data_IF_461833781889
#
_entry.id   IF_461833781889
#
_cell.length_a   1.000
_cell.length_b   1.000
_cell.length_c   1.000
_cell.angle_alpha   90.00
_cell.angle_beta   90.00
_cell.angle_gamma   90.00
#
_symmetry.space_group_name_H-M   'P 1'
#
loop_
_entity.id
_entity.type
_entity.pdbx_description
1 polymer ?
#
# COMPACT_ATOMS: atom_id res chain seq x y z
N UNK A 1 -37.26 52.42 -5.44
CA UNK A 1 -37.67 50.50 -5.00
C UNK A 1 -37.83 49.79 -6.47
N UNK A 2 -36.78 48.84 -6.62
CA UNK A 2 -36.40 48.53 -7.77
C UNK A 2 -37.34 46.98 -7.78
N UNK A 3 -38.59 47.22 -8.56
CA UNK A 3 -39.45 46.36 -8.66
C UNK A 3 -38.94 44.76 -10.47
N UNK A 4 -38.46 43.94 -9.06
CA UNK A 4 -37.98 43.03 -9.94
C UNK A 4 -39.20 42.34 -10.45
N UNK A 5 -39.53 41.66 -11.54
CA UNK A 5 -40.06 40.47 -11.84
C UNK A 5 -39.93 39.08 -11.57
N UNK A 6 -41.25 38.61 -11.63
CA UNK A 6 -41.04 37.19 -10.97
C UNK A 6 -39.88 36.46 -11.42
N UNK A 7 -39.97 36.61 -12.99
CA UNK A 7 -38.50 36.06 -13.55
C UNK A 7 -37.23 36.62 -13.50
N UNK A 8 -36.84 37.76 -12.98
CA UNK A 8 -35.78 38.64 -12.87
C UNK A 8 -35.38 38.20 -11.71
N UNK A 9 -36.00 37.47 -10.59
CA UNK A 9 -35.78 36.70 -9.72
C UNK A 9 -35.41 35.41 -9.42
N UNK A 10 -36.27 35.01 -10.55
CA UNK A 10 -35.43 33.33 -11.01
C UNK A 10 -34.31 33.45 -11.72
N UNK A 11 -34.08 34.01 -12.61
CA UNK A 11 -32.79 34.22 -13.32
C UNK A 11 -31.67 34.74 -12.21
N UNK A 12 -31.66 35.44 -11.45
CA UNK A 12 -30.66 36.22 -10.48
C UNK A 12 -30.39 35.05 -9.64
N UNK A 13 -31.88 34.22 -9.14
CA UNK A 13 -31.58 32.91 -8.35
C UNK A 13 -30.51 31.72 -8.69
N UNK A 14 -30.78 31.85 -10.21
CA UNK A 14 -29.69 30.66 -10.60
C UNK A 14 -28.23 31.32 -11.25
N UNK A 15 -28.10 32.51 -11.25
CA UNK A 15 -27.22 33.17 -11.68
C UNK A 15 -26.29 32.65 -9.96
N UNK A 16 -26.77 33.13 -8.75
CA UNK A 16 -26.14 33.00 -7.76
C UNK A 16 -25.98 31.59 -7.33
N UNK A 17 -26.74 30.67 -7.72
CA UNK A 17 -26.52 29.07 -7.48
C UNK A 17 -25.28 28.81 -8.93
N UNK A 18 -25.72 29.28 -9.80
CA UNK A 18 -24.18 28.86 -10.65
C UNK A 18 -22.51 29.30 -10.19
N UNK A 19 -22.69 30.51 -9.73
CA UNK A 19 -21.67 31.06 -9.18
C UNK A 19 -21.01 30.13 -7.86
N UNK A 20 -22.30 30.31 -6.88
CA UNK A 20 -21.61 29.30 -6.09
C UNK A 20 -20.94 27.96 -6.42
N UNK A 21 -21.68 27.51 -7.23
CA UNK A 21 -20.99 25.52 -7.34
C UNK A 21 -20.26 25.77 -8.16
N UNK A 22 -19.68 27.34 -9.18
CA UNK A 22 -18.36 27.28 -9.77
C UNK A 22 -17.15 27.48 -8.87
N UNK A 23 -17.48 28.50 -7.92
CA UNK A 23 -16.81 28.71 -6.31
C UNK A 23 -16.21 27.24 -5.61
N UNK A 24 -17.40 26.94 -5.34
CA UNK A 24 -16.72 25.47 -4.77
C UNK A 24 -15.86 24.24 -5.76
N UNK A 25 -16.77 24.01 -6.76
CA UNK A 25 -15.74 23.51 -7.79
C UNK A 25 -14.34 23.91 -8.08
N UNK A 26 -13.98 25.43 -8.09
CA UNK A 26 -12.42 25.83 -8.37
C UNK A 26 -12.09 25.79 -7.11
N UNK A 27 -12.41 25.85 -6.06
CA UNK A 27 -11.50 25.64 -4.72
C UNK A 27 -11.24 24.03 -4.96
N UNK A 28 -12.26 23.65 -4.99
CA UNK A 28 -12.20 21.60 -4.78
C UNK A 28 -10.50 21.55 -5.81
N UNK A 29 -10.51 22.02 -7.26
CA UNK A 29 -9.47 22.31 -8.43
C UNK A 29 -8.36 22.23 -7.44
N UNK A 30 -8.24 23.34 -6.68
CA UNK A 30 -7.17 23.96 -6.94
C UNK A 30 -6.64 23.47 -4.90
N UNK A 31 -7.46 23.03 -4.07
CA UNK A 31 -7.04 21.90 -3.13
C UNK A 31 -6.49 20.96 -3.99
N UNK A 32 -6.96 19.82 -4.95
CA UNK A 32 -6.40 19.27 -5.60
C UNK A 32 -5.42 18.71 -6.24
N UNK A 33 -5.16 19.85 -6.82
CA UNK A 33 -3.77 20.59 -7.78
C UNK A 33 -2.70 20.55 -6.47
N UNK A 34 -2.96 21.61 -5.32
CA UNK A 34 -2.00 21.23 -4.39
C UNK A 34 -1.31 20.38 -4.07
N UNK A 35 -2.24 19.03 -3.42
CA UNK A 35 -2.31 17.85 -2.80
C UNK A 35 -1.36 16.71 -3.77
N UNK A 36 -1.86 16.91 -5.22
CA UNK A 36 -1.07 16.26 -6.01
C UNK A 36 0.29 16.92 -6.40
N UNK A 37 0.32 17.86 -6.62
CA UNK A 37 1.89 18.89 -6.77
C UNK A 37 3.11 18.35 -5.57
N UNK A 38 2.42 18.05 -4.24
CA UNK A 38 2.97 17.67 -3.00
C UNK A 38 3.47 16.03 -3.00
N UNK A 39 2.48 15.41 -3.64
CA UNK A 39 2.38 14.47 -4.20
C UNK A 39 3.78 13.71 -4.94
N UNK A 40 3.97 14.38 -5.80
CA UNK A 40 4.79 14.61 -6.63
C UNK A 40 6.22 14.81 -6.05
N UNK A 41 6.34 15.93 -5.73
CA UNK A 41 7.58 16.66 -4.58
C UNK A 41 8.26 15.39 -4.14
N UNK A 42 7.19 14.44 -3.35
CA UNK A 42 7.78 13.45 -2.46
C UNK A 42 7.92 12.13 -2.91
N UNK A 43 7.63 11.83 -3.67
CA UNK A 43 7.63 10.65 -4.92
C UNK A 43 8.99 11.40 -5.84
N UNK A 44 9.32 12.30 -5.90
CA UNK A 44 10.26 12.69 -6.66
C UNK A 44 12.05 12.82 -5.60
N UNK A 45 11.16 13.13 -4.45
CA UNK A 45 12.46 13.53 -3.26
C UNK A 45 12.82 11.91 -3.28
N UNK A 46 11.60 11.21 -2.57
CA UNK A 46 11.97 9.48 -2.61
C UNK A 46 12.88 8.99 -3.55
N UNK A 47 12.86 9.57 -4.95
CA UNK A 47 13.77 8.79 -6.06
C UNK A 47 15.02 9.37 -5.79
N UNK A 48 15.39 10.55 -5.44
CA UNK A 48 16.61 11.39 -5.53
C UNK A 48 17.21 10.88 -4.04
N UNK A 49 16.27 10.77 -2.83
CA UNK A 49 16.92 10.26 -1.88
C UNK A 49 17.77 8.48 -2.39
N UNK A 50 16.71 7.66 -2.58
CA UNK A 50 17.55 6.47 -3.23
C UNK A 50 18.81 6.29 -4.20
N UNK A 51 19.10 7.22 -4.77
CA UNK A 51 20.47 7.11 -5.77
C UNK A 51 21.38 8.03 -5.13
N UNK A 52 21.25 8.66 -3.35
CA UNK A 52 22.41 9.33 -2.59
C UNK A 52 21.84 8.24 -1.70
N UNK A 53 21.58 8.62 -0.24
CA UNK A 53 21.63 7.96 1.24
C UNK A 53 20.73 6.28 0.90
N UNK A 54 19.97 6.68 0.21
CA UNK A 54 19.78 5.23 0.01
C UNK A 54 20.31 4.09 -0.43
N UNK A 55 21.47 4.30 -1.09
CA UNK A 55 22.36 3.36 -1.62
C UNK A 55 23.20 3.21 -0.61
N UNK A 56 23.43 4.54 0.45
CA UNK A 56 24.74 4.03 1.56
C UNK A 56 23.64 3.51 2.60
N UNK A 57 22.90 3.39 2.90
CA UNK A 57 21.95 3.05 3.71
C UNK A 57 21.42 1.27 3.29
N UNK A 58 21.60 0.87 1.94
CA UNK A 58 21.72 -0.64 1.70
C UNK A 58 22.66 -1.44 1.57
N UNK A 59 24.12 0.03 1.12
CA UNK A 59 24.92 -0.77 1.40
C UNK A 59 25.42 -1.39 3.11
N UNK A 60 25.33 -0.21 3.72
CA UNK A 60 25.30 -0.80 5.14
C UNK A 60 24.33 -2.02 5.67
N UNK A 61 23.72 -2.41 5.00
CA UNK A 61 22.35 -3.10 5.33
C UNK A 61 22.83 -4.86 4.59
N UNK A 62 23.75 -4.54 4.05
CA UNK A 62 24.43 -5.78 2.93
C UNK A 62 25.33 -6.25 3.90
N UNK A 63 25.94 -5.58 4.27
CA UNK A 63 27.44 -5.40 5.15
C UNK A 63 27.30 -5.52 6.70
N UNK A 64 26.22 -5.49 7.44
CA UNK A 64 25.91 -5.39 8.60
C UNK A 64 26.35 -6.87 9.21
N UNK A 65 27.72 -6.94 10.20
CA UNK A 65 28.43 -7.73 10.73
C UNK A 65 28.60 -7.75 12.39
N UNK A 66 28.83 -8.34 12.58
CA UNK A 66 29.07 -8.64 14.11
C UNK A 66 29.98 -7.69 15.02
N UNK A 67 31.00 -7.13 13.73
CA UNK A 67 31.38 -5.81 14.50
C UNK A 67 31.20 -4.51 14.60
N UNK A 68 29.78 -4.78 13.40
CA UNK A 68 29.39 -3.17 13.06
C UNK A 68 27.95 -2.64 13.12
N UNK A 69 27.49 -4.25 14.23
CA UNK A 69 26.10 -4.49 14.71
C UNK A 69 26.08 -2.93 15.84
N UNK A 70 24.80 -2.15 15.48
CA UNK A 70 24.09 -1.45 16.86
C UNK A 70 23.10 -1.34 16.40
N UNK A 71 21.67 -2.35 17.58
CA UNK A 71 20.62 -2.34 17.32
C UNK A 71 19.48 -1.15 16.95
N UNK A 72 19.92 -0.33 18.13
CA UNK A 72 19.31 1.10 17.77
C UNK A 72 19.12 1.62 16.91
N UNK A 73 20.42 1.52 16.01
CA UNK A 73 20.69 1.95 14.40
C UNK A 73 20.16 0.96 13.20
N UNK A 74 19.94 -0.28 13.91
CA UNK A 74 19.52 -1.10 12.99
C UNK A 74 17.38 -0.87 13.11
N UNK A 75 17.28 -0.91 14.61
CA UNK A 75 15.35 -0.63 14.32
C UNK A 75 14.98 0.74 13.98
N UNK A 76 16.64 1.90 14.13
CA UNK A 76 15.63 3.16 13.93
C UNK A 76 15.46 3.00 11.91
N UNK A 77 16.10 2.36 11.23
CA UNK A 77 16.84 2.63 9.73
C UNK A 77 15.27 1.16 9.46
N UNK A 78 15.03 0.37 10.03
CA UNK A 78 14.01 -0.28 9.38
C UNK A 78 12.57 0.65 9.50
N UNK A 79 12.27 1.06 10.89
CA UNK A 79 11.28 2.00 11.01
C UNK A 79 11.31 3.06 9.80
N UNK A 80 11.98 3.75 9.68
CA UNK A 80 12.58 5.02 8.72
C UNK A 80 12.04 4.27 7.26
N UNK A 81 12.58 3.31 7.14
CA UNK A 81 12.23 2.76 5.51
C UNK A 81 10.67 2.26 5.40
N UNK A 82 10.11 1.62 6.67
CA UNK A 82 8.62 1.27 6.46
C UNK A 82 8.28 2.49 6.47
N UNK A 83 8.31 3.56 7.39
CA UNK A 83 7.54 5.13 7.22
C UNK A 83 7.52 5.60 5.62
N UNK A 84 8.77 5.40 5.01
CA UNK A 84 8.78 6.14 3.62
C UNK A 84 8.14 5.08 2.58
N UNK A 85 7.75 4.19 2.96
CA UNK A 85 6.89 3.14 2.20
C UNK A 85 5.90 3.71 2.19
N UNK A 86 5.41 3.40 3.51
CA UNK A 86 3.99 4.43 3.82
C UNK A 86 3.55 5.46 3.23
N UNK A 87 4.35 6.86 3.34
CA UNK A 87 4.02 7.50 3.06
C UNK A 87 4.41 7.45 1.13
N UNK A 88 4.56 6.97 0.22
CA UNK A 88 4.95 6.66 -1.13
C UNK A 88 3.73 6.04 -1.11
N UNK A 89 2.84 5.11 -0.89
CA UNK A 89 1.90 4.52 -0.78
C UNK A 89 0.72 5.46 -0.89
N UNK A 90 0.54 6.50 -0.12
CA UNK A 90 -0.67 7.44 0.33
C UNK A 90 0.29 8.49 -0.38
N UNK A 91 0.81 8.88 -1.29
CA UNK A 91 1.18 9.59 -2.63
C UNK A 91 0.86 9.38 -3.50
N UNK A 92 0.83 7.94 -4.01
CA UNK A 92 0.70 6.98 -5.24
C UNK A 92 -1.30 7.07 -4.97
N UNK A 93 -2.07 7.10 -4.27
CA UNK A 93 -3.27 6.77 -3.82
C UNK A 93 -3.92 8.14 -4.49
N UNK A 94 -3.04 9.35 -3.58
CA UNK A 94 -3.48 10.70 -4.13
C UNK A 94 -3.74 10.85 -5.58
N UNK A 95 -2.88 10.83 -6.27
CA UNK A 95 -2.14 10.80 -7.78
C UNK A 95 -3.07 9.75 -8.43
N UNK A 96 -3.80 8.67 -8.00
CA UNK A 96 -4.42 7.90 -8.45
C UNK A 96 -5.49 7.57 -8.28
N UNK A 97 -6.34 9.21 -7.23
CA UNK A 97 -7.78 9.25 -6.63
C UNK A 97 -8.17 10.29 -8.32
N UNK A 98 -8.13 10.76 -9.29
CA UNK A 98 -8.18 11.26 -10.04
C UNK A 98 -7.28 10.42 -11.46
N UNK A 99 -7.54 10.65 -12.62
CA UNK A 99 -7.24 10.52 -14.00
C UNK A 99 -5.78 10.82 -14.09
N UNK A 100 -4.58 10.28 -13.72
CA UNK A 100 -3.07 10.82 -13.53
C UNK A 100 -2.98 11.11 -14.78
N UNK A 101 -1.83 12.24 -14.95
CA UNK A 101 -1.18 12.20 -16.13
C UNK A 101 -0.11 10.95 -16.63
N UNK A 102 0.16 10.95 -17.66
CA UNK A 102 1.28 10.12 -18.05
C UNK A 102 2.27 10.25 -17.74
N UNK A 103 2.58 11.32 -17.22
CA UNK A 103 4.35 12.12 -15.95
C UNK A 103 3.63 11.20 -14.67
N UNK A 104 2.62 11.72 -14.00
CA UNK A 104 2.28 10.79 -12.81
C UNK A 104 2.42 9.21 -13.15
N UNK A 105 1.99 8.65 -13.64
CA UNK A 105 2.45 7.16 -13.61
C UNK A 105 3.47 6.92 -14.05
N UNK A 106 4.71 7.45 -14.83
CA UNK A 106 5.88 7.33 -15.06
C UNK A 106 6.60 7.68 -13.78
N UNK A 107 6.36 8.45 -12.29
CA UNK A 107 6.88 8.62 -11.55
C UNK A 107 6.63 7.64 -10.35
N UNK A 108 4.88 7.84 -10.65
CA UNK A 108 4.42 6.44 -9.59
C UNK A 108 5.22 5.33 -9.58
N UNK A 109 5.58 4.54 -11.13
CA UNK A 109 6.47 3.84 -11.58
C UNK A 109 7.65 3.46 -11.11
N UNK A 110 8.33 4.82 -11.43
CA UNK A 110 10.25 4.85 -10.37
C UNK A 110 10.03 4.86 -9.07
N UNK A 111 9.28 5.65 -8.31
CA UNK A 111 8.76 5.15 -6.87
C UNK A 111 8.76 3.95 -6.41
N UNK A 112 7.79 3.34 -7.13
CA UNK A 112 7.51 2.08 -7.07
C UNK A 112 8.50 1.02 -6.99
N UNK A 113 9.52 1.64 -8.00
CA UNK A 113 10.85 0.40 -8.10
C UNK A 113 11.91 0.66 -7.28
N UNK A 114 11.74 2.17 -6.86
CA UNK A 114 12.48 2.43 -5.19
C UNK A 114 12.20 1.38 -4.25
N UNK A 115 10.82 2.01 -3.64
CA UNK A 115 10.14 1.04 -2.37
C UNK A 115 10.86 -0.21 -2.23
N UNK A 116 10.45 -1.02 -3.86
CA UNK A 116 11.08 -2.55 -3.73
C UNK A 116 12.33 -2.30 -3.78
N UNK A 117 12.99 -2.07 -4.30
CA UNK A 117 14.66 -2.32 -4.74
C UNK A 117 16.02 -1.44 -3.69
N UNK A 118 14.90 -0.79 -3.05
CA UNK A 118 16.10 -0.05 -1.75
C UNK A 118 15.31 -0.17 -0.46
N UNK A 119 13.87 0.34 -0.03
CA UNK A 119 13.70 0.59 1.10
C UNK A 119 13.14 -0.93 1.64
N UNK A 120 12.38 -1.53 0.53
CA UNK A 120 12.01 -2.97 0.74
C UNK A 120 13.33 -3.86 1.12
N UNK A 121 14.46 -3.92 0.17
CA UNK A 121 15.74 -4.03 0.71
C UNK A 121 16.44 -4.15 1.63
N UNK A 122 17.07 -2.59 2.32
CA UNK A 122 17.05 -2.01 3.14
C UNK A 122 16.68 -2.94 4.61
N UNK A 123 15.14 -2.81 4.71
CA UNK A 123 14.64 -3.59 5.59
C UNK A 123 15.05 -4.80 6.00
N UNK A 124 14.66 -5.92 4.70
CA UNK A 124 15.42 -7.16 4.24
C UNK A 124 16.31 -8.01 4.93
N UNK A 125 17.55 -7.18 4.35
CA UNK A 125 18.66 -7.40 4.57
C UNK A 125 19.45 -6.68 5.51
N UNK A 126 18.89 -5.99 6.50
CA UNK A 126 18.83 -5.63 7.79
C UNK A 126 18.27 -7.14 8.84
N UNK A 127 16.52 -7.26 8.66
CA UNK A 127 16.25 -8.50 9.02
C UNK A 127 17.12 -9.61 9.39
N UNK A 128 17.54 -10.00 7.99
CA UNK A 128 18.20 -11.23 7.85
C UNK A 128 19.62 -11.25 8.21
N UNK A 129 20.26 -10.29 8.72
CA UNK A 129 22.01 -10.31 8.72
C UNK A 129 21.54 -10.00 10.30
N UNK A 130 20.63 -8.84 10.86
CA UNK A 130 20.55 -8.78 12.58
C UNK A 130 20.08 -10.56 12.77
N UNK A 131 19.34 -11.15 12.61
CA UNK A 131 19.05 -12.68 13.00
C UNK A 131 19.81 -13.89 12.89
N UNK A 132 20.93 -13.49 11.81
CA UNK A 132 22.45 -14.16 12.03
C UNK A 132 23.01 -13.65 12.91
N UNK A 133 23.35 -12.77 13.13
CA UNK A 133 24.34 -11.69 14.69
C UNK A 133 23.93 -12.25 16.05
N UNK A 134 22.57 -12.06 16.23
CA UNK A 134 21.81 -12.42 17.30
C UNK A 134 21.31 -13.85 17.98
N UNK A 135 20.47 -14.51 16.84
CA UNK A 135 19.81 -15.61 16.97
C UNK A 135 18.21 -15.28 17.42
N UNK A 136 18.18 -14.17 17.09
CA UNK A 136 16.86 -13.99 17.58
C UNK A 136 15.79 -14.83 16.78
N UNK A 137 15.13 -15.53 17.36
CA UNK A 137 13.75 -16.47 16.83
C UNK A 137 13.06 -15.66 15.81
N UNK A 138 12.34 -14.50 16.51
CA UNK A 138 11.68 -13.23 16.03
C UNK A 138 11.98 -12.35 14.87
N UNK A 139 11.50 -11.75 14.30
CA UNK A 139 11.74 -11.15 13.19
C UNK A 139 11.75 -9.50 14.30
N UNK A 140 10.89 -9.15 14.38
CA UNK A 140 10.36 -7.91 15.08
C UNK A 140 10.17 -7.53 16.04
N UNK A 141 9.80 -8.79 16.66
CA UNK A 141 8.64 -8.94 18.28
C UNK A 141 9.91 -8.59 19.62
N UNK A 142 11.26 -9.27 19.10
CA UNK A 142 12.01 -8.55 20.20
C UNK A 142 12.43 -7.42 20.49
N UNK A 143 12.35 -6.45 19.99
CA UNK A 143 12.40 -5.08 19.91
C UNK A 143 10.59 -4.26 19.62
N UNK A 144 10.11 -3.91 20.89
CA UNK A 144 9.08 -3.50 20.61
C UNK A 144 8.11 -2.23 19.89
N UNK A 145 9.42 -1.11 19.84
CA UNK A 145 9.25 -0.13 19.29
C UNK A 145 9.16 -0.76 18.09
N UNK A 146 10.23 -1.35 17.23
CA UNK A 146 10.05 -2.10 15.90
C UNK A 146 8.70 -2.47 15.30
N UNK A 147 8.36 -3.32 16.51
CA UNK A 147 6.98 -4.51 16.66
C UNK A 147 6.31 -3.72 16.04
N UNK A 148 5.79 -2.11 16.86
CA UNK A 148 4.72 -1.27 16.98
C UNK A 148 4.42 -0.58 15.85
N UNK A 149 5.41 -0.64 15.15
CA UNK A 149 5.82 0.47 13.35
C UNK A 149 5.53 -1.11 12.80
N UNK A 150 5.36 -2.02 13.09
CA UNK A 150 5.13 -2.91 11.93
C UNK A 150 4.00 -3.55 11.83
N UNK A 151 3.42 -3.24 13.10
CA UNK A 151 2.15 -3.64 12.90
C UNK A 151 0.82 -2.48 12.93
N UNK A 152 1.59 -1.46 12.59
CA UNK A 152 0.62 0.18 12.10
C UNK A 152 0.59 -0.04 10.91
N UNK A 153 1.98 -0.36 10.46
CA UNK A 153 2.00 -0.52 8.60
C UNK A 153 0.97 -1.58 8.55
N UNK A 154 0.90 -2.66 9.03
CA UNK A 154 0.41 -3.56 8.24
C UNK A 154 -1.23 -3.20 8.80
N UNK A 155 -1.81 -2.73 9.67
CA UNK A 155 -2.88 -2.29 9.56
C UNK A 155 -2.82 -1.22 9.05
N UNK A 156 -2.18 -0.33 8.80
CA UNK A 156 -2.69 0.70 7.89
C UNK A 156 -2.87 0.14 6.18
N UNK A 157 -2.38 -1.18 5.41
CA UNK A 157 -2.33 -1.39 4.54
C UNK A 157 -3.45 -2.33 4.01
N UNK A 158 -4.07 -2.95 5.77
CA UNK A 158 -5.25 -3.01 5.18
C UNK A 158 -6.64 -2.82 5.83
N UNK A 159 -6.09 -1.52 5.84
CA UNK A 159 -7.37 -0.28 6.18
C UNK A 159 -7.77 -0.07 5.28
N UNK A 160 -6.63 0.67 4.38
CA UNK A 160 -6.99 1.00 2.94
C UNK A 160 -7.09 -0.15 1.64
N UNK A 161 -6.86 -1.13 2.10
CA UNK A 161 -7.36 -2.75 0.86
C UNK A 161 -9.11 -2.36 1.31
N UNK A 162 -9.38 -2.57 2.30
CA UNK A 162 -10.76 -2.72 2.17
C UNK A 162 -11.32 -1.43 2.43
N UNK A 163 -11.29 -0.32 2.90
CA UNK A 163 -12.03 1.41 1.83
C UNK A 163 -11.18 1.38 1.18
N UNK A 164 -10.22 1.13 -0.16
CA UNK A 164 -10.41 1.84 -1.26
C UNK A 164 -10.52 0.55 -2.50
N UNK A 165 -10.49 -0.55 -2.11
CA UNK A 165 -10.78 -1.99 -2.78
C UNK A 165 -11.77 -2.47 -2.51
N UNK A 166 -11.96 -3.38 -1.79
CA UNK A 166 -12.60 -4.55 -1.12
C UNK A 166 -14.22 -3.98 -1.18
N UNK A 167 -14.42 -2.82 -0.72
CA UNK A 167 -15.94 -2.32 -0.27
C UNK A 167 -16.56 -1.68 -2.05
N UNK A 168 -16.00 -2.00 -2.63
CA UNK A 168 -16.22 -1.53 -3.83
C UNK A 168 -16.51 -2.48 -4.52
N UNK A 169 -17.86 -2.15 -5.86
CA UNK A 169 -18.14 -2.98 -6.64
C UNK A 169 -17.25 -3.13 -8.10
N UNK A 170 -16.63 -4.17 -8.22
CA UNK A 170 -15.46 -4.46 -9.43
C UNK A 170 -16.42 -4.48 -10.60
N UNK A 171 -17.68 -4.74 -10.46
CA UNK A 171 -18.15 -4.62 -11.59
C UNK A 171 -18.35 -3.03 -12.64
N UNK A 172 -18.14 -2.09 -11.57
CA UNK A 172 -18.12 -0.58 -11.56
C UNK A 172 -17.15 0.30 -11.86
N UNK A 173 -15.72 -0.72 -12.08
CA UNK A 173 -14.58 -0.59 -12.35
C UNK A 173 -14.37 -0.32 -14.14
N UNK A 174 -13.64 1.18 -14.40
CA UNK A 174 -13.45 1.12 -15.75
C UNK A 174 -12.19 1.24 -16.30
N UNK A 175 -11.60 1.58 -17.27
CA UNK A 175 -9.92 1.61 -17.56
C UNK A 175 -9.17 2.16 -16.74
N UNK A 176 -9.87 2.73 -16.19
CA UNK A 176 -8.93 4.00 -14.85
C UNK A 176 -8.11 3.37 -13.78
N UNK A 177 -9.31 2.16 -13.43
CA UNK A 177 -9.17 1.19 -12.11
C UNK A 177 -7.95 0.52 -12.76
N UNK A 178 -7.52 0.18 -13.79
CA UNK A 178 -6.29 -0.55 -14.03
C UNK A 178 -4.72 0.14 -13.53
N UNK A 179 -5.16 1.70 -13.70
CA UNK A 179 -3.49 2.59 -13.64
C UNK A 179 -4.22 2.41 -12.28
N UNK A 180 -5.03 2.77 -11.51
CA UNK A 180 -5.19 2.07 -9.84
C UNK A 180 -4.88 1.39 -9.13
N UNK A 181 -5.27 0.36 -9.73
CA UNK A 181 -4.71 -0.80 -9.69
C UNK A 181 -3.18 -1.59 -9.80
N UNK A 182 -2.54 -1.29 -10.54
CA UNK A 182 -1.04 -1.40 -10.94
C UNK A 182 -0.59 -0.80 -10.57
N UNK A 183 -0.89 0.74 -9.92
CA UNK A 183 0.40 1.37 -9.43
C UNK A 183 -0.35 1.65 -7.89
N UNK A 184 -1.31 1.32 -6.96
CA UNK A 184 -1.41 1.99 -5.55
C UNK A 184 -2.10 0.20 -5.39
N UNK A 185 -3.02 -0.17 -5.65
CA UNK A 185 -3.61 -1.65 -4.48
C UNK A 185 -2.12 -2.61 -5.25
N UNK A 186 -1.94 -2.82 -6.34
CA UNK A 186 -0.82 -3.54 -6.37
C UNK A 186 0.11 -3.73 -4.65
N UNK A 187 0.51 -2.30 -4.97
CA UNK A 187 1.50 -2.40 -3.81
C UNK A 187 0.95 -2.78 -2.00
N UNK A 188 -0.57 -2.16 -1.86
CA UNK A 188 -0.90 -2.77 -0.93
C UNK A 188 -0.92 -3.98 -0.62
N UNK A 189 -1.19 -4.80 -1.61
CA UNK A 189 -1.85 -6.27 -1.66
C UNK A 189 -0.08 -7.16 -1.33
N UNK A 190 0.88 -6.49 -2.47
CA UNK A 190 2.29 -6.99 -2.56
C UNK A 190 3.01 -7.01 -1.45
N UNK A 191 2.66 -6.07 -0.44
CA UNK A 191 3.38 -6.32 1.01
C UNK A 191 2.78 -6.84 1.91
N UNK A 192 1.34 -6.67 1.96
CA UNK A 192 0.61 -8.09 2.81
C UNK A 192 0.79 -9.38 2.77
N UNK A 193 1.22 -9.74 1.19
CA UNK A 193 1.98 -10.99 0.90
C UNK A 193 3.36 -10.96 1.46
N UNK A 194 3.97 -10.25 0.54
CA UNK A 194 4.96 -10.50 1.32
C UNK A 194 5.12 -10.58 2.32
N UNK A 195 4.93 -9.15 3.67
CA UNK A 195 5.24 -9.76 4.87
C UNK A 195 4.37 -10.51 5.57
N UNK A 196 3.39 -11.27 5.04
CA UNK A 196 2.63 -11.99 5.66
C UNK A 196 3.56 -13.47 6.63
N UNK A 197 4.75 -13.69 5.89
CA UNK A 197 5.51 -15.17 6.89
C UNK A 197 6.30 -14.73 7.77
N UNK A 198 7.03 -12.95 7.86
CA UNK A 198 7.48 -12.73 8.66
C UNK A 198 6.79 -12.41 9.83
N UNK A 199 5.19 -11.65 9.87
CA UNK A 199 4.59 -11.37 10.75
C UNK A 199 3.63 -12.92 11.35
N UNK A 200 3.41 -13.74 10.76
CA UNK A 200 2.97 -15.04 11.41
C UNK A 200 4.18 -16.05 11.97
N UNK A 201 5.32 -15.65 11.52
CA UNK A 201 6.77 -16.28 12.23
C UNK A 201 6.81 -15.58 13.84
N UNK A 202 6.49 -14.40 14.24
CA UNK A 202 6.09 -13.88 15.51
C UNK A 202 5.26 -14.16 16.19
N UNK A 203 4.55 -15.20 16.00
CA UNK A 203 3.48 -15.65 16.97
C UNK A 203 4.02 -17.08 17.10
N UNK A 204 4.65 -16.89 18.43
CA UNK A 204 5.53 -17.92 19.30
C UNK A 204 4.45 -18.76 20.08
N UNK A 205 4.17 -20.06 20.93
CA UNK A 205 3.56 -20.64 21.07
C UNK A 205 3.34 -19.98 22.90
N UNK A 206 4.42 -19.57 23.30
CA UNK A 206 4.34 -19.69 24.84
C UNK A 206 3.76 -18.58 25.38
N UNK A 207 3.92 -17.52 24.17
CA UNK A 207 3.38 -16.09 24.46
C UNK A 207 2.23 -15.73 22.95
N UNK A 208 1.48 -16.11 22.80
CA UNK A 208 0.42 -16.36 21.30
C UNK A 208 -0.55 -15.41 22.45
N UNK A 209 -1.06 -15.19 23.16
CA UNK A 209 -1.96 -15.00 24.10
C UNK A 209 -2.05 -13.28 24.14
N UNK A 210 -0.80 -12.78 24.50
CA UNK A 210 0.01 -11.62 24.73
C UNK A 210 -0.42 -10.76 23.32
N UNK A 211 -0.55 -11.41 22.24
CA UNK A 211 -0.94 -10.60 20.93
C UNK A 211 -1.96 -10.64 20.41
N UNK A 212 -3.53 -10.90 21.49
CA UNK A 212 -4.48 -10.94 21.14
C UNK A 212 -5.14 -9.85 21.36
N UNK A 213 -4.50 -8.77 20.32
CA UNK A 213 -5.49 -7.32 20.34
C UNK A 213 -6.42 -7.61 19.62
N UNK A 214 -6.92 -6.69 19.34
CA UNK A 214 -8.34 -5.85 18.30
C UNK A 214 -7.32 -5.29 16.68
N UNK A 215 -6.15 -5.04 17.38
CA UNK A 215 -5.28 -4.73 15.87
C UNK A 215 -4.56 -5.75 15.18
N UNK A 216 -4.00 -6.56 16.37
CA UNK A 216 -3.47 -7.90 15.39
C UNK A 216 -4.82 -8.91 14.70
N UNK A 217 -5.86 -9.05 15.29
CA UNK A 217 -6.90 -9.55 14.70
C UNK A 217 -7.69 -8.87 13.17
N UNK A 218 -7.42 -7.51 13.87
CA UNK A 218 -7.87 -6.96 11.87
C UNK A 218 -6.94 -7.30 10.96
N UNK A 219 -5.20 -7.53 11.58
CA UNK A 219 -4.27 -7.27 10.19
C UNK A 219 -4.47 -9.43 10.09
N UNK A 220 -4.70 -10.03 11.13
CA UNK A 220 -4.70 -11.37 10.59
C UNK A 220 -6.01 -11.60 9.96
N UNK A 221 -6.82 -11.01 9.59
CA UNK A 221 -8.14 -10.76 9.49
C UNK A 221 -8.10 -10.59 7.63
N UNK A 222 -7.18 -9.43 7.58
CA UNK A 222 -6.86 -8.44 6.31
C UNK A 222 -6.18 -9.28 5.39
N UNK A 223 -5.20 -10.45 6.09
CA UNK A 223 -4.12 -11.56 6.01
C UNK A 223 -4.80 -12.38 5.12
N UNK A 224 -5.82 -12.94 5.51
CA UNK A 224 -6.99 -13.85 5.20
C UNK A 224 -7.50 -13.53 4.08
N UNK A 225 -7.47 -12.51 3.37
CA UNK A 225 -8.64 -11.63 2.36
C UNK A 225 -7.92 -11.84 1.26
N UNK A 226 -6.16 -11.68 1.42
CA UNK A 226 -5.37 -12.17 -0.06
C UNK A 226 -5.84 -12.43 -0.68
N UNK A 227 -5.87 -13.35 -0.76
CA UNK A 227 -6.62 -14.66 -2.18
C UNK A 227 -7.69 -14.35 -2.80
N UNK A 228 -8.41 -13.66 -1.77
CA UNK A 228 -9.72 -13.35 -1.81
C UNK A 228 -9.77 -12.24 -3.09
N UNK A 229 -8.87 -10.94 -2.17
CA UNK A 229 -9.43 -9.73 -3.11
C UNK A 229 -8.02 -10.18 -4.36
N UNK A 230 -6.53 -11.00 -4.52
CA UNK A 230 -6.17 -11.45 -5.32
C UNK A 230 -7.07 -11.98 -6.68
N UNK A 231 -8.05 -12.78 -6.15
CA UNK A 231 -8.76 -13.80 -7.10
C UNK A 231 -9.99 -12.22 -8.05
N UNK A 232 -10.31 -11.16 -6.62
CA UNK A 232 -11.04 -10.67 -7.75
C UNK A 232 -10.56 -9.63 -8.57
N UNK A 233 -9.28 -9.24 -8.31
CA UNK A 233 -8.51 -8.64 -9.74
C UNK A 233 -8.25 -9.11 -10.49
N UNK A 234 -7.50 -10.93 -10.43
CA UNK A 234 -7.22 -11.13 -11.81
C UNK A 234 -8.93 -11.69 -12.61
N UNK A 235 -9.98 -11.63 -12.08
CA UNK A 235 -11.43 -11.64 -12.64
C UNK A 235 -11.70 -10.49 -13.58
N UNK A 236 -11.32 -9.39 -12.93
CA UNK A 236 -11.17 -8.15 -13.52
C UNK A 236 -10.45 -7.87 -14.66
N UNK A 237 -8.75 -8.30 -14.49
CA UNK A 237 -8.17 -7.84 -15.17
C UNK A 237 -7.86 -9.16 -16.41
N UNK A 238 -8.39 -10.44 -16.38
CA UNK A 238 -9.05 -11.15 -17.31
C UNK A 238 -10.16 -10.66 -18.06
N UNK A 239 -11.03 -10.29 -17.80
CA UNK A 239 -12.07 -9.55 -18.46
C UNK A 239 -11.46 -8.03 -19.41
N UNK A 240 -10.90 -7.46 -19.10
CA UNK A 240 -10.34 -6.06 -19.95
C UNK A 240 -9.64 -6.78 -20.95
N UNK A 241 -8.43 -7.33 -20.66
CA UNK A 241 -7.86 -8.87 -21.31
C UNK A 241 -8.80 -9.05 -22.47
N UNK A 242 -9.64 -9.70 -22.57
CA UNK A 242 -10.65 -10.50 -23.53
C UNK A 242 -11.14 -9.05 -24.07
N UNK A 243 -11.49 -7.94 -23.70
CA UNK A 243 -12.48 -6.40 -24.27
C UNK A 243 -10.76 -6.37 -25.64
N UNK A 244 -9.74 -6.22 -24.85
CA UNK A 244 -8.44 -5.57 -25.79
C UNK A 244 -7.72 -7.58 -26.76
N UNK A 245 -8.72 -8.65 -26.45
CA UNK A 245 -7.73 -8.98 -27.65
C UNK A 245 -7.95 -9.11 -28.90
N UNK A 246 -8.81 -8.65 -29.25
CA UNK A 246 -9.02 -8.39 -31.15
C UNK A 246 -8.57 -6.57 -31.20
N UNK A 247 -8.11 -6.19 -30.24
CA UNK A 247 -7.01 -4.58 -30.86
C UNK A 247 -5.81 -4.82 -30.77
N UNK A 248 -5.32 -4.03 -31.91
CA UNK A 248 -4.03 -3.80 -32.02
C UNK A 248 -2.73 -3.48 -31.20
N UNK A 249 -3.27 -3.01 -29.61
CA UNK A 249 -2.63 -2.01 -28.71
C UNK A 249 -1.79 -3.75 -28.16
N UNK A 250 -0.63 -3.82 -28.73
CA UNK A 250 -0.06 -4.98 -28.16
C UNK A 250 0.68 -4.80 -26.91
N UNK A 251 0.49 -3.38 -26.79
CA UNK A 251 1.94 -3.14 -25.30
C UNK A 251 0.74 -2.58 -23.76
N UNK A 252 -0.50 -2.62 -24.02
CA UNK A 252 -1.56 -2.39 -23.07
C UNK A 252 -1.93 -3.98 -22.57
N UNK A 253 -1.95 -5.05 -23.80
CA UNK A 253 -2.25 -6.58 -23.59
C UNK A 253 -0.86 -7.34 -22.80
N UNK A 254 0.74 -6.55 -23.23
CA UNK A 254 1.64 -6.93 -22.20
C UNK A 254 1.40 -6.77 -21.10
N UNK A 255 0.88 -5.45 -21.04
CA UNK A 255 0.92 -4.98 -19.16
C UNK A 255 0.00 -5.45 -18.70
N UNK A 256 -0.88 -5.93 -18.93
CA UNK A 256 -1.95 -6.42 -18.44
C UNK A 256 -2.10 -8.05 -18.31
N UNK A 257 -1.28 -8.72 -19.24
CA UNK A 257 -0.33 -9.93 -18.71
C UNK A 257 0.27 -10.38 -17.79
N UNK A 258 1.44 -9.30 -17.65
CA UNK A 258 2.31 -9.13 -16.58
C UNK A 258 1.30 -8.59 -15.06
N UNK A 259 0.48 -7.81 -15.05
CA UNK A 259 -0.32 -7.82 -13.70
C UNK A 259 -0.70 -9.09 -13.19
N UNK A 260 -1.42 -9.35 -14.70
CA UNK A 260 -1.85 -11.00 -14.28
C UNK A 260 -1.42 -11.91 -13.68
N UNK A 261 0.47 -11.62 -13.92
CA UNK A 261 1.07 -13.12 -13.39
C UNK A 261 1.86 -12.47 -12.04
N UNK A 262 1.97 -11.55 -12.04
CA UNK A 262 2.03 -10.67 -10.49
C UNK A 262 0.95 -10.97 -9.28
N UNK A 263 0.14 -10.58 -10.07
CA UNK A 263 -1.34 -11.02 -9.12
C UNK A 263 -1.42 -12.66 -8.33
N UNK A 264 -1.12 -13.31 -9.66
CA UNK A 264 -0.84 -14.75 -9.42
C UNK A 264 -0.66 -15.24 -8.35
N UNK A 265 1.18 -14.50 -8.04
CA UNK A 265 2.34 -14.97 -7.10
C UNK A 265 1.68 -14.35 -5.84
N UNK A 266 1.18 -13.07 -5.54
CA UNK A 266 0.61 -12.89 -4.32
C UNK A 266 -0.47 -13.86 -3.49
N UNK A 267 -0.60 -14.65 -3.81
CA UNK A 267 -1.67 -15.53 -3.32
C UNK A 267 -0.87 -16.32 -2.09
N UNK A 268 -1.27 -16.41 -0.84
CA UNK A 268 -0.99 -17.16 0.37
C UNK A 268 -0.59 -19.31 -0.21
N UNK A 269 0.50 -19.52 -0.03
CA UNK A 269 0.93 -20.75 -0.09
C UNK A 269 0.08 -21.90 1.25
N UNK A 270 -0.18 -22.93 0.83
CA UNK A 270 -0.70 -23.84 1.89
C UNK A 270 0.04 -23.24 3.28
N UNK A 271 1.23 -23.56 3.53
CA UNK A 271 2.05 -23.24 4.63
C UNK A 271 1.21 -22.37 5.56
N UNK A 272 1.38 -21.32 4.88
CA UNK A 272 0.86 -19.91 5.18
C UNK A 272 -0.84 -19.44 6.01
N UNK A 273 -1.35 -20.49 4.89
CA UNK A 273 -3.23 -20.04 5.02
C UNK A 273 -3.10 -20.85 5.95
N UNK A 274 -2.13 -22.64 6.36
CA UNK A 274 -2.54 -23.22 7.48
C UNK A 274 -1.93 -22.25 8.89
N UNK A 275 -0.87 -21.75 8.77
CA UNK A 275 0.24 -20.90 9.69
C UNK A 275 -1.06 -20.36 10.18
N UNK A 276 -1.77 -19.21 9.52
CA UNK A 276 -2.35 -18.35 9.62
C UNK A 276 -4.04 -18.85 10.44
N UNK A 277 -4.42 -19.91 9.96
CA UNK A 277 -5.51 -20.21 10.55
C UNK A 277 -5.21 -20.91 12.05
N UNK A 278 -4.46 -21.74 12.24
CA UNK A 278 -3.31 -21.72 13.35
C UNK A 278 -3.98 -20.93 14.54
N UNK A 279 -2.89 -19.99 14.02
CA UNK A 279 -3.08 -18.62 15.17
C UNK A 279 -4.30 -18.01 14.98
N UNK A 280 -5.48 -18.02 14.41
CA UNK A 280 -6.69 -17.33 14.14
C UNK A 280 -7.51 -18.14 15.44
N UNK A 281 -7.09 -19.59 15.03
CA UNK A 281 -7.62 -20.66 16.30
C UNK A 281 -7.03 -20.32 17.56
N UNK A 282 -5.96 -20.21 17.64
CA UNK A 282 -5.27 -20.13 18.99
C UNK A 282 -5.96 -18.91 19.84
N UNK A 283 -5.70 -17.62 19.03
CA UNK A 283 -6.40 -16.61 19.49
C UNK A 283 -7.62 -16.56 20.05
N UNK A 284 -8.63 -17.01 19.52
CA UNK A 284 -10.01 -16.93 20.03
C UNK A 284 -9.89 -18.48 21.42
N UNK A 285 -8.86 -18.96 21.69
CA UNK A 285 -9.08 -19.92 22.93
C UNK A 285 -8.20 -19.17 24.12
N UNK A 286 -7.65 -17.75 23.70
CA UNK A 286 -6.97 -16.52 24.87
C UNK A 286 -8.35 -16.41 25.58
N UNK A 287 -9.01 -16.68 26.83
CA UNK A 287 -9.39 -15.92 28.00
C UNK A 287 -8.99 -14.61 28.31
N UNK A 288 -10.21 -13.69 27.72
CA UNK A 288 -10.14 -12.39 28.19
C UNK A 288 -10.19 -12.34 29.62
N UNK A 289 -8.91 -12.93 30.34
CA UNK A 289 -9.24 -12.32 31.91
C UNK A 289 -8.68 -10.76 31.80
#
# INVERSE_FOLDING_TARGET
>A
MFKFSKKSWIIIFILVVLYVVISNIYELFNSMEADNNKARENLSALIKWSKNEGKEELEYAKNLSKENYNQEKVTQMIIKNLKMIQASIEDMKTLTSYYPTEEDVELMRQAGHVTTNSNTDIILYLLYNERNITNHKTYFLFDKERFKVFEDFLFFLNTRLEEDFLQKDIHKFDSFDVVRIGMYINDLIGYNSGFTSMYLSEFSQDYICDLNTPKTMTILNGMSKIDFTSNRILLFFNKELEKYAYTDDNNLIKNLQKLIYIFKKFKLNQKQTNKLKSIQTKLKECTNE
#
